data_IF_714994449687
#
_entry.id   IF_714994449687
#
_cell.length_a   1.000
_cell.length_b   1.000
_cell.length_c   1.000
_cell.angle_alpha   90.00
_cell.angle_beta   90.00
_cell.angle_gamma   90.00
#
_symmetry.space_group_name_H-M   'P 1'
#
loop_
_entity.id
_entity.type
_entity.pdbx_description
1 polymer ?
#
# COMPACT_ATOMS: atom_id res chain seq x y z
N UNK A 1 0.57 23.82 24.49
CA UNK A 1 -0.45 22.96 24.12
C UNK A 1 -0.79 22.72 22.42
N UNK A 2 -0.09 23.76 21.88
CA UNK A 2 -0.16 24.49 20.13
C UNK A 2 0.70 22.85 19.61
N UNK A 3 1.68 22.21 20.34
CA UNK A 3 2.74 20.99 19.94
C UNK A 3 1.73 19.58 19.72
N UNK A 4 1.17 19.55 20.63
CA UNK A 4 0.17 18.28 20.87
C UNK A 4 -1.03 18.08 20.08
N UNK A 5 -1.70 19.37 19.66
CA UNK A 5 -2.82 19.82 18.85
C UNK A 5 -1.93 19.94 17.26
N UNK A 6 -0.94 19.83 17.03
CA UNK A 6 -0.44 19.41 15.41
C UNK A 6 0.23 18.26 14.99
N UNK A 7 0.14 17.57 16.11
CA UNK A 7 0.50 15.86 16.36
C UNK A 7 -0.73 15.58 16.18
N UNK A 8 -1.87 15.81 16.42
CA UNK A 8 -2.77 15.20 16.91
C UNK A 8 -3.52 15.44 15.54
N UNK A 9 -3.39 16.61 14.91
CA UNK A 9 -4.14 17.07 13.47
C UNK A 9 -2.91 16.15 12.51
N UNK A 10 -2.06 16.05 12.57
CA UNK A 10 -1.39 15.48 11.87
C UNK A 10 -1.67 14.08 11.79
N UNK A 11 -1.95 13.66 12.89
CA UNK A 11 -2.61 12.09 12.83
C UNK A 11 -3.75 11.98 12.11
N UNK A 12 -4.78 12.65 12.85
CA UNK A 12 -5.71 12.51 11.76
C UNK A 12 -5.98 12.96 10.14
N UNK A 13 -5.42 13.32 10.13
CA UNK A 13 -4.86 14.06 8.29
C UNK A 13 -4.44 12.80 7.60
N UNK A 14 -3.42 12.64 8.72
CA UNK A 14 -2.80 11.27 8.05
C UNK A 14 -3.56 9.66 7.99
N UNK A 15 -4.32 9.59 9.07
CA UNK A 15 -5.22 8.75 8.96
C UNK A 15 -6.54 8.79 8.11
N UNK A 16 -6.47 9.92 7.41
CA UNK A 16 -7.89 10.32 6.38
C UNK A 16 -7.08 9.70 5.50
N UNK A 17 -5.75 9.86 4.67
CA UNK A 17 -5.09 10.28 3.60
C UNK A 17 -4.59 8.76 3.43
N UNK A 18 -4.24 8.23 4.45
CA UNK A 18 -4.27 6.52 4.31
C UNK A 18 -5.42 5.87 3.85
N UNK A 19 -6.46 6.28 4.32
CA UNK A 19 -7.64 5.41 3.61
C UNK A 19 -8.36 5.97 2.45
N UNK A 20 -7.69 6.75 1.61
CA UNK A 20 -7.69 7.24 0.40
C UNK A 20 -7.66 6.14 -0.65
N UNK A 21 -8.52 6.50 -1.88
CA UNK A 21 -8.50 4.91 -2.55
C UNK A 21 -7.51 4.64 -3.24
N UNK A 22 -6.66 5.39 -3.25
CA UNK A 22 -5.06 5.05 -3.97
C UNK A 22 -4.38 4.12 -3.20
N UNK A 23 -4.83 4.24 -1.70
CA UNK A 23 -3.48 3.87 -1.13
C UNK A 23 -4.27 2.04 -0.99
N UNK A 24 -5.92 2.30 -0.52
CA UNK A 24 -6.50 1.29 -0.77
C UNK A 24 -6.07 0.31 -1.60
N UNK A 25 -6.13 0.84 -2.83
CA UNK A 25 -5.98 0.39 -4.06
C UNK A 25 -4.75 -0.80 -4.15
N UNK A 26 -3.89 0.63 -3.80
CA UNK A 26 -2.28 -0.11 -3.85
C UNK A 26 -2.46 -1.44 -3.04
N UNK A 27 -2.46 -0.90 -1.62
CA UNK A 27 -2.34 -2.32 -0.56
C UNK A 27 -3.07 -3.42 -0.70
N UNK A 28 -4.86 -3.53 -1.52
CA UNK A 28 -5.20 -4.32 -1.81
C UNK A 28 -4.92 -5.28 -3.05
N UNK A 29 -4.33 -4.35 -4.16
CA UNK A 29 -3.02 -5.21 -5.49
C UNK A 29 -2.53 -5.92 -4.94
N UNK A 30 -1.68 -5.37 -3.93
CA UNK A 30 -0.19 -6.04 -3.24
C UNK A 30 -0.64 -7.55 -2.55
N UNK A 31 -1.82 -7.56 -1.99
CA UNK A 31 -2.44 -8.42 -1.47
C UNK A 31 -3.20 -9.48 -2.31
N UNK A 32 -3.38 -9.12 -3.54
CA UNK A 32 -4.53 -10.37 -4.17
C UNK A 32 -3.81 -11.23 -4.46
N UNK A 33 -4.64 -12.50 -3.90
CA UNK A 33 -4.24 -13.82 -3.94
C UNK A 33 -3.80 -14.45 -2.71
N UNK A 34 -3.26 -13.29 -1.36
CA UNK A 34 -3.22 -13.84 -0.43
C UNK A 34 -3.72 -13.59 0.61
N UNK A 35 -3.72 -14.96 1.38
CA UNK A 35 -5.10 -14.96 2.46
C UNK A 35 -4.44 -14.79 4.09
N UNK A 36 -3.03 -15.22 4.20
CA UNK A 36 -2.30 -14.72 5.97
C UNK A 36 -2.60 -12.96 5.95
N UNK A 37 -3.41 -12.92 6.87
CA UNK A 37 -3.33 -11.36 8.10
C UNK A 37 -2.44 -11.57 8.43
N UNK A 38 -1.13 -11.98 8.82
CA UNK A 38 0.33 -11.81 9.21
C UNK A 38 0.81 -10.93 8.13
N UNK A 39 0.94 -11.76 7.37
CA UNK A 39 1.32 -11.16 5.67
C UNK A 39 0.82 -9.61 5.22
N UNK A 40 -0.28 -9.92 5.02
CA UNK A 40 -0.88 -8.06 5.05
C UNK A 40 -0.66 -7.48 5.82
N UNK A 41 -0.65 -7.57 7.05
CA UNK A 41 -0.08 -6.46 8.28
C UNK A 41 0.96 -6.44 7.76
N UNK A 42 2.34 -6.98 7.71
CA UNK A 42 3.60 -7.03 7.50
C UNK A 42 4.05 -5.97 5.89
N UNK A 43 3.35 -6.58 4.78
CA UNK A 43 3.01 -5.91 3.86
C UNK A 43 2.45 -4.87 3.35
N UNK A 44 1.60 -4.22 4.36
CA UNK A 44 1.37 -3.34 5.15
C UNK A 44 2.11 -2.15 5.67
N UNK A 45 2.32 -2.18 6.48
CA UNK A 45 3.34 -1.86 7.19
C UNK A 45 4.63 -1.37 7.06
N UNK A 46 5.55 -2.34 5.70
CA UNK A 46 6.41 -2.07 5.28
C UNK A 46 6.30 -1.34 3.85
N UNK A 47 5.14 -0.90 3.35
CA UNK A 47 4.91 -0.19 2.56
C UNK A 47 4.22 1.25 2.87
N UNK A 48 3.76 1.28 4.36
CA UNK A 48 3.42 2.52 5.05
C UNK A 48 4.92 3.01 5.30
N UNK A 49 6.20 2.38 5.73
CA UNK A 49 7.44 2.61 6.05
C UNK A 49 8.09 3.14 5.13
N UNK A 50 7.65 2.51 3.47
CA UNK A 50 8.66 3.04 2.86
C UNK A 50 7.83 4.32 2.49
N UNK A 51 6.68 4.57 2.16
CA UNK A 51 6.34 5.73 2.37
C UNK A 51 6.63 6.93 3.32
N UNK A 52 6.34 6.78 4.48
CA UNK A 52 6.84 8.02 5.55
C UNK A 52 8.29 8.20 5.46
N UNK A 53 8.96 7.16 5.25
CA UNK A 53 10.80 7.20 4.26
C UNK A 53 10.97 8.44 3.28
N UNK A 54 10.15 8.19 2.43
CA UNK A 54 10.10 9.14 1.26
C UNK A 54 9.34 10.82 2.02
N UNK A 55 8.45 10.44 2.78
CA UNK A 55 7.62 11.81 2.79
C UNK A 55 8.79 12.36 3.56
N UNK A 56 9.62 11.95 4.86
CA UNK A 56 10.18 12.49 6.01
C UNK A 56 11.49 12.81 5.01
N UNK A 57 12.04 12.22 3.95
CA UNK A 57 13.60 13.14 3.22
C UNK A 57 12.98 14.09 2.59
N UNK A 58 12.12 14.31 1.85
CA UNK A 58 11.76 14.88 1.07
C UNK A 58 11.64 16.14 1.31
N UNK A 59 10.54 16.02 2.36
CA UNK A 59 9.96 17.25 3.45
C UNK A 59 11.14 17.72 3.79
N UNK A 60 11.90 17.23 5.00
CA UNK A 60 12.46 16.94 5.70
C UNK A 60 13.91 17.96 4.92
N UNK A 61 14.19 17.53 4.11
CA UNK A 61 15.27 17.83 3.03
C UNK A 61 15.01 19.68 2.81
N UNK A 62 13.63 19.92 2.02
CA UNK A 62 13.01 21.00 1.62
C UNK A 62 12.76 22.15 2.66
N UNK A 63 12.81 21.44 4.07
CA UNK A 63 12.23 22.04 5.22
C UNK A 63 13.67 22.97 5.95
N UNK A 64 14.94 22.14 5.90
CA UNK A 64 15.70 22.55 6.01
C UNK A 64 16.43 23.49 5.41
N UNK A 65 16.20 23.29 3.72
CA UNK A 65 16.86 24.24 2.94
C UNK A 65 16.00 25.34 2.60
N UNK A 66 14.59 25.61 3.11
CA UNK A 66 13.64 26.76 2.63
C UNK A 66 12.86 26.57 0.99
N UNK A 67 13.59 25.12 1.27
CA UNK A 67 12.97 25.10 -0.54
C UNK A 67 11.16 24.37 -1.09
N UNK A 68 11.01 24.83 -2.44
CA UNK A 68 9.38 24.09 -2.33
C UNK A 68 9.59 23.22 -3.58
N UNK A 69 8.51 22.68 -3.58
CA UNK A 69 8.26 21.90 -4.93
C UNK A 69 7.76 22.42 -5.97
N UNK A 70 9.02 22.18 -7.45
CA UNK A 70 8.51 23.33 -9.00
C UNK A 70 7.34 22.12 -8.60
N UNK A 71 6.10 23.14 -9.86
CA UNK A 71 4.91 22.72 -10.06
C UNK A 71 5.35 21.03 -11.00
N UNK A 72 6.01 21.37 -11.86
CA UNK A 72 6.91 20.48 -12.73
C UNK A 72 7.19 19.31 -12.36
N UNK A 73 8.08 19.25 -11.23
CA UNK A 73 8.45 18.09 -10.32
C UNK A 73 7.20 17.59 -10.23
N UNK A 74 6.19 18.62 -8.72
CA UNK A 74 4.86 17.71 -8.33
C UNK A 74 3.90 17.18 -9.60
N UNK A 75 3.82 17.13 -10.70
CA UNK A 75 2.99 16.54 -12.25
C UNK A 75 4.22 15.21 -12.66
N UNK A 76 5.69 15.75 -12.27
CA UNK A 76 6.18 14.44 -12.53
C UNK A 76 6.09 13.31 -12.00
N UNK A 77 5.50 13.78 -10.10
CA UNK A 77 5.77 12.48 -9.62
C UNK A 77 4.10 11.95 -9.68
N UNK A 78 3.72 12.83 -9.68
CA UNK A 78 1.94 12.26 -9.83
C UNK A 78 1.90 11.45 -10.82
N UNK A 79 2.38 11.60 -12.17
CA UNK A 79 2.11 11.23 -13.26
C UNK A 79 3.11 9.61 -13.21
N UNK A 80 4.44 9.98 -12.17
CA UNK A 80 5.13 8.56 -11.72
C UNK A 80 4.23 7.99 -11.04
N UNK A 81 3.57 8.08 -10.29
CA UNK A 81 2.51 7.29 -9.11
C UNK A 81 1.56 7.07 -9.60
N UNK A 82 0.84 7.56 -10.87
CA UNK A 82 -0.41 7.20 -11.38
C UNK A 82 0.13 6.13 -12.36
N UNK A 83 1.00 6.35 -12.86
CA UNK A 83 1.64 4.69 -14.00
C UNK A 83 1.92 3.73 -13.23
N UNK A 84 2.65 3.87 -11.74
CA UNK A 84 2.16 2.45 -10.57
C UNK A 84 0.67 2.26 -10.42
N UNK A 85 0.04 3.08 -10.27
CA UNK A 85 -1.13 2.31 -10.09
C UNK A 85 -1.62 1.75 -11.08
N UNK A 86 -1.51 2.36 -12.40
CA UNK A 86 -2.42 1.50 -13.59
C UNK A 86 -1.47 0.12 -13.69
N UNK A 87 -0.32 0.15 -13.46
CA UNK A 87 0.39 -1.41 -13.16
C UNK A 87 0.03 -2.41 -12.65
N UNK A 88 -0.33 -1.79 -11.02
CA UNK A 88 -0.86 -2.56 -10.13
C UNK A 88 -2.40 -3.13 -10.17
N UNK A 89 -3.23 -2.25 -10.93
CA UNK A 89 -3.87 -2.72 -11.06
C UNK A 89 -4.39 -3.41 -12.39
N UNK A 90 -3.42 -3.28 -13.27
CA UNK A 90 -3.70 -4.12 -14.59
C UNK A 90 -3.12 -5.56 -14.33
N UNK A 91 -1.83 -5.49 -13.00
CA UNK A 91 -1.48 -6.98 -12.89
C UNK A 91 -2.45 -7.73 -12.09
N UNK A 92 -3.40 -6.92 -11.58
CA UNK A 92 -4.31 -7.84 -10.44
C UNK A 92 -5.34 -8.64 -12.07
N UNK A 93 -5.73 -7.66 -12.87
CA UNK A 93 -6.68 -7.80 -13.88
C UNK A 93 -6.43 -9.06 -14.59
N UNK A 94 -5.03 -8.79 -14.94
CA UNK A 94 -4.46 -9.83 -15.76
C UNK A 94 -4.14 -11.00 -14.92
N UNK A 95 -3.63 -11.36 -13.80
CA UNK A 95 -3.96 -12.65 -12.69
C UNK A 95 -5.88 -13.18 -12.73
N UNK A 96 -6.64 -12.36 -11.99
CA UNK A 96 -7.50 -12.57 -12.70
C UNK A 96 -8.11 -13.11 -14.04
N UNK A 97 -8.14 -12.93 -14.45
CA UNK A 97 -8.16 -13.17 -16.48
C UNK A 97 -7.49 -14.96 -16.41
N UNK A 98 -6.70 -14.53 -15.87
CA UNK A 98 -5.74 -16.28 -16.18
C UNK A 98 -5.96 -17.39 -14.93
N UNK A 99 -6.21 -16.53 -13.77
CA UNK A 99 -6.66 -17.78 -13.05
C UNK A 99 -7.88 -18.64 -12.91
N UNK A 100 -9.22 -18.17 -13.96
CA UNK A 100 -10.08 -18.41 -14.17
C UNK A 100 -10.77 -19.07 -12.96
N UNK A 101 -11.08 -18.53 -11.91
CA UNK A 101 -11.81 -19.45 -10.61
C UNK A 101 -13.16 -20.32 -10.91
N UNK A 102 -13.05 -21.29 -10.90
CA UNK A 102 -13.91 -21.90 -10.52
C UNK A 102 -14.37 -22.36 -9.31
N UNK A 103 -15.69 -22.09 -9.13
CA UNK A 103 -16.71 -21.96 -8.38
C UNK A 103 -17.54 -23.56 -8.07
N UNK A 104 -16.61 -24.19 -7.11
CA UNK A 104 -17.55 -25.95 -7.29
C UNK A 104 -18.13 -25.65 -5.56
N UNK A 105 -19.66 -26.03 -5.83
CA UNK A 105 -20.63 -26.81 -4.56
C UNK A 105 -20.33 -28.02 -4.03
N UNK A 106 -19.79 -27.68 -2.38
CA UNK A 106 -19.48 -28.95 -1.74
C UNK A 106 -20.80 -29.19 -0.76
N UNK A 107 -21.07 -30.25 -1.10
CA UNK A 107 -22.40 -30.84 -0.08
C UNK A 107 -21.32 -31.91 0.79
N UNK A 108 -22.06 -31.15 1.86
CA UNK A 108 -21.04 -32.33 3.17
C UNK A 108 -22.31 -33.64 3.14
N UNK A 109 -22.26 -34.65 3.58
CA UNK A 109 -23.29 -35.62 4.37
C UNK A 109 -23.82 -35.29 5.74
N UNK A 110 -23.80 -34.19 6.32
CA UNK A 110 -24.12 -33.12 7.02
C UNK A 110 -25.31 -32.37 6.84
N UNK A 111 -25.32 -32.07 5.46
CA UNK A 111 -26.63 -31.18 4.89
C UNK A 111 -26.39 -29.52 4.71
N UNK A 112 -24.78 -29.27 5.35
CA UNK A 112 -24.75 -28.07 5.08
C UNK A 112 -23.45 -27.69 3.69
N UNK A 113 -24.23 -26.43 2.76
CA UNK A 113 -23.74 -26.14 1.70
C UNK A 113 -22.99 -25.27 1.88
N UNK A 114 -21.72 -25.21 1.04
CA UNK A 114 -20.86 -24.08 1.05
C UNK A 114 -20.00 -23.74 -0.13
N UNK A 115 -19.99 -22.49 -0.45
CA UNK A 115 -18.92 -22.20 -1.80
C UNK A 115 -18.04 -21.89 -1.67
N UNK A 116 -17.07 -23.00 -2.30
CA UNK A 116 -15.33 -22.61 -1.98
C UNK A 116 -14.89 -21.98 -4.12
N UNK A 117 -13.86 -21.07 -3.60
CA UNK A 117 -13.72 -20.94 -4.93
C UNK A 117 -11.92 -21.46 -5.09
N UNK A 118 -11.37 -22.19 -6.10
CA UNK A 118 -9.98 -22.70 -5.98
C UNK A 118 -10.19 -22.67 -7.61
N UNK A 119 -8.37 -22.99 -7.68
CA UNK A 119 -7.70 -22.71 -8.97
C UNK A 119 -7.33 -23.88 -9.45
N UNK A 120 -7.11 -25.10 -10.26
CA UNK A 120 -6.86 -25.76 -10.84
C UNK A 120 -5.60 -25.31 -12.38
N UNK A 121 -4.77 -25.61 -11.73
CA UNK A 121 -3.41 -26.10 -13.20
C UNK A 121 -3.49 -27.27 -13.04
N UNK A 122 -3.88 -28.09 -14.06
CA UNK A 122 -4.28 -29.24 -14.48
C UNK A 122 -3.91 -30.84 -13.50
N UNK A 123 -4.35 -31.47 -12.66
CA UNK A 123 -4.40 -32.58 -12.36
C UNK A 123 -6.35 -33.15 -12.59
N UNK A 124 -6.05 -34.03 -13.53
CA UNK A 124 -6.59 -35.44 -13.79
C UNK A 124 -6.33 -36.77 -12.22
N UNK A 125 -5.99 -36.26 -11.07
CA UNK A 125 -6.15 -37.45 -10.45
C UNK A 125 -6.64 -37.09 -9.21
N UNK A 126 -7.13 -38.24 -8.50
CA UNK A 126 -7.70 -38.59 -6.72
C UNK A 126 -7.07 -37.45 -5.89
N UNK A 127 -8.22 -37.18 -5.12
CA UNK A 127 -7.52 -36.31 -3.86
C UNK A 127 -6.52 -36.82 -2.79
N UNK A 128 -5.30 -36.50 -3.01
CA UNK A 128 -4.45 -36.42 -1.75
C UNK A 128 -4.34 -34.43 -1.15
N UNK A 129 -3.99 -34.35 -0.38
CA UNK A 129 -3.99 -33.44 0.92
C UNK A 129 -2.47 -32.99 0.23
N UNK A 130 -2.13 -32.75 -1.15
CA UNK A 130 -1.33 -31.78 -1.32
C UNK A 130 -1.32 -30.38 -0.50
N UNK A 131 0.16 -30.51 0.47
CA UNK A 131 0.16 -29.55 1.01
C UNK A 131 0.87 -28.71 0.01
N UNK A 132 -0.31 -27.79 -0.31
CA UNK A 132 1.04 -26.28 -1.19
C UNK A 132 1.86 -25.77 -0.40
N UNK A 133 2.75 -26.03 -0.73
CA UNK A 133 4.16 -25.57 -0.25
C UNK A 133 4.36 -24.28 -1.15
N UNK A 134 4.00 -23.41 -0.56
CA UNK A 134 4.10 -22.07 -1.32
C UNK A 134 5.66 -21.68 -1.35
N UNK A 135 6.50 -21.71 -1.89
CA UNK A 135 7.80 -20.78 -1.90
C UNK A 135 7.42 -19.70 -1.65
N UNK A 136 8.20 -18.85 -0.63
CA UNK A 136 8.21 -17.56 0.08
C UNK A 136 9.33 -16.72 -0.63
N UNK A 137 9.19 -16.56 -2.26
CA UNK A 137 9.85 -15.69 -2.66
C UNK A 137 9.94 -14.25 -2.08
N UNK A 138 11.26 -14.03 -1.05
CA UNK A 138 11.29 -13.11 -0.05
C UNK A 138 11.09 -11.36 -1.21
N UNK A 139 11.33 -11.42 -2.27
CA UNK A 139 10.58 -9.99 -3.78
C UNK A 139 9.41 -10.10 -2.91
N UNK A 140 8.73 -9.97 -2.36
CA UNK A 140 7.22 -9.46 -1.75
C UNK A 140 7.11 -8.17 -0.98
N UNK A 141 8.34 -8.65 -0.03
CA UNK A 141 8.42 -7.52 1.08
C UNK A 141 9.06 -6.41 -0.04
N UNK A 142 10.20 -6.77 -0.28
CA UNK A 142 10.97 -5.69 -0.85
C UNK A 142 10.36 -4.64 -2.03
N UNK A 143 9.40 -5.44 -2.67
CA UNK A 143 8.22 -4.38 -3.38
C UNK A 143 7.21 -3.62 -3.02
N UNK A 144 6.83 -4.01 -1.36
CA UNK A 144 6.30 -3.61 -0.86
C UNK A 144 6.58 -1.98 -0.11
N UNK A 145 8.05 -2.19 -0.01
CA UNK A 145 9.13 -1.01 0.86
C UNK A 145 9.01 -0.40 -0.94
N UNK A 146 9.29 -0.32 -1.93
CA UNK A 146 9.71 0.21 -3.26
C UNK A 146 8.25 1.02 -3.49
N UNK A 147 6.90 0.20 -3.67
CA UNK A 147 5.74 0.83 -3.94
C UNK A 147 5.84 1.67 -2.88
N UNK A 148 5.92 2.02 -1.68
CA UNK A 148 5.61 2.26 -0.58
C UNK A 148 6.08 3.86 -0.43
N UNK A 149 7.94 3.60 -1.23
CA UNK A 149 8.36 4.98 -1.44
C UNK A 149 8.50 5.79 -2.56
N UNK A 150 7.89 5.04 -3.62
CA UNK A 150 7.30 5.93 -5.27
C UNK A 150 5.84 6.49 -4.83
N UNK A 151 4.97 5.69 -4.15
CA UNK A 151 3.99 6.75 -3.35
C UNK A 151 4.10 7.68 -2.63
N UNK A 152 4.92 7.77 -2.10
CA UNK A 152 5.28 8.52 -1.07
C UNK A 152 5.60 10.18 -1.70
N UNK A 153 6.40 9.66 -3.00
CA UNK A 153 6.52 11.00 -3.53
C UNK A 153 5.56 11.58 -4.05
N UNK A 154 4.39 11.04 -4.47
CA UNK A 154 3.03 11.55 -4.59
C UNK A 154 2.49 12.80 -3.49
N UNK A 155 2.00 13.89 -3.14
CA UNK A 155 1.51 14.79 -1.92
C UNK A 155 2.35 15.09 -1.48
N UNK A 156 3.26 15.35 -1.16
CA UNK A 156 4.78 15.56 -0.25
C UNK A 156 4.47 17.05 -0.06
N UNK A 157 4.45 17.85 -1.72
CA UNK A 157 3.98 19.78 -2.10
C UNK A 157 2.33 19.88 -1.26
N UNK A 158 1.67 19.00 -0.76
CA UNK A 158 0.54 19.83 0.07
C UNK A 158 0.76 19.13 1.45
N UNK A 159 1.80 18.38 2.22
CA UNK A 159 2.32 18.11 3.01
C UNK A 159 2.83 18.77 3.56
N UNK A 160 4.49 19.43 2.42
CA UNK A 160 5.27 20.22 3.03
C UNK A 160 4.93 21.99 3.14
N UNK A 161 3.72 22.23 2.12
CA UNK A 161 3.03 23.47 2.54
C UNK A 161 2.44 23.41 4.04
N UNK A 162 1.61 22.35 4.43
CA UNK A 162 1.35 22.64 5.95
C UNK A 162 2.13 22.42 7.12
N UNK A 163 2.86 21.59 6.63
CA UNK A 163 4.29 21.46 7.71
C UNK A 163 4.77 22.83 8.00
N UNK A 164 4.98 23.72 6.86
CA UNK A 164 5.92 24.49 6.98
C UNK A 164 5.17 26.18 7.58
N UNK A 165 4.05 25.62 7.79
CA UNK A 165 3.42 26.81 8.68
C UNK A 165 3.75 26.44 10.29
N UNK A 166 4.12 25.43 10.86
CA UNK A 166 4.57 25.42 11.77
C UNK A 166 5.67 26.53 12.36
N UNK A 167 5.27 26.42 13.56
CA UNK A 167 5.98 27.78 13.99
C UNK A 167 7.85 27.53 14.69
N UNK A 168 7.96 25.74 14.37
CA UNK A 168 9.44 25.48 14.67
C UNK A 168 9.91 24.29 13.78
N UNK A 169 11.00 23.82 13.17
CA UNK A 169 11.43 22.73 12.83
C UNK A 169 11.06 21.28 13.20
N UNK A 170 11.29 21.38 15.02
CA UNK A 170 10.55 20.16 14.99
C UNK A 170 9.12 19.82 15.30
N UNK A 171 8.32 21.11 15.17
CA UNK A 171 6.89 21.09 15.26
C UNK A 171 6.80 20.59 13.65
N UNK A 172 7.11 21.52 12.59
CA UNK A 172 7.37 20.55 11.17
C UNK A 172 7.53 19.35 11.19
N UNK A 173 8.25 19.19 11.29
CA UNK A 173 8.96 17.09 11.50
C UNK A 173 8.39 16.07 12.12
N UNK A 174 7.84 17.05 13.76
CA UNK A 174 7.28 16.15 13.94
C UNK A 174 5.44 16.11 13.55
N UNK A 175 4.85 17.25 12.55
CA UNK A 175 3.67 16.73 11.82
C UNK A 175 3.57 16.00 10.90
N UNK A 176 4.96 15.76 9.86
CA UNK A 176 5.36 14.81 8.94
C UNK A 176 5.19 13.69 9.36
N UNK A 177 5.42 13.05 10.46
CA UNK A 177 5.99 12.43 11.12
C UNK A 177 4.52 11.56 11.79
N UNK A 178 3.65 12.16 12.33
CA UNK A 178 2.56 11.99 12.76
C UNK A 178 1.09 12.02 11.77
#
# INVERSE_FOLDING_TARGET
MEYYSLLILGCLVGMQHALEADHLAAVAAMSAGRTSRKALILRGSLWGLGHTITLVSICGVLLIWGGTISPQIQSFLEILVATMIIGLGTNVLIRLYQQRPHFHFHQHDSGEHHLHAHTHVSDTEVHKKEKHQHEHSDLGLGRAVLVGMIHGTAGSAGLLVLAATASSLISSIGYVIA
#
